data_IF_341538835023
#
_entry.id   IF_341538835023
#
_cell.length_a   1.000
_cell.length_b   1.000
_cell.length_c   1.000
_cell.angle_alpha   90.00
_cell.angle_beta   90.00
_cell.angle_gamma   90.00
#
_symmetry.space_group_name_H-M   'P 1'
#
loop_
_entity.id
_entity.type
_entity.pdbx_description
1 polymer ?
#
# COMPACT_ATOMS: atom_id res chain seq x y z
N UNK A 1 20.21 -3.60 -2.56
CA UNK A 1 19.48 -4.36 -4.06
C UNK A 1 18.64 -3.08 -4.91
N UNK A 2 18.89 -3.21 -6.16
CA UNK A 2 18.16 -2.77 -7.35
C UNK A 2 16.54 -3.54 -7.46
N UNK A 3 15.57 -2.94 -6.84
CA UNK A 3 14.20 -3.40 -7.43
C UNK A 3 14.26 -3.56 -8.59
N UNK A 4 13.70 -4.49 -8.96
CA UNK A 4 12.97 -5.38 -10.46
C UNK A 4 12.88 -3.71 -10.96
N UNK A 5 13.58 -3.26 -12.59
CA UNK A 5 12.79 -2.20 -13.08
C UNK A 5 11.47 -1.83 -13.11
N UNK A 6 10.76 -3.19 -13.31
CA UNK A 6 8.99 -3.14 -13.04
C UNK A 6 8.59 -3.41 -11.98
N UNK A 7 9.14 -3.50 -10.80
CA UNK A 7 8.75 -2.92 -9.26
C UNK A 7 9.17 -1.73 -8.73
N UNK A 8 9.97 -1.05 -9.29
CA UNK A 8 9.92 0.36 -9.34
C UNK A 8 9.38 1.33 -9.63
N UNK A 9 8.91 1.18 -11.53
CA UNK A 9 7.45 1.55 -12.04
C UNK A 9 5.97 1.63 -11.60
N UNK A 10 5.67 0.39 -10.93
CA UNK A 10 4.51 0.09 -10.13
C UNK A 10 4.83 0.71 -8.34
N UNK A 11 5.56 1.30 -8.11
CA UNK A 11 5.77 2.18 -6.72
C UNK A 11 5.15 3.45 -7.09
N UNK A 12 6.27 3.55 -8.33
CA UNK A 12 6.28 5.01 -8.59
C UNK A 12 4.42 5.29 -9.28
N UNK A 13 3.99 4.34 -10.07
CA UNK A 13 2.34 4.97 -10.06
C UNK A 13 1.21 5.06 -8.66
N UNK A 14 1.93 3.78 -7.56
CA UNK A 14 1.30 4.01 -6.73
C UNK A 14 1.63 5.38 -5.87
N UNK A 15 2.71 5.40 -5.91
CA UNK A 15 3.40 6.60 -5.23
C UNK A 15 2.80 8.19 -5.48
N UNK A 16 2.89 8.30 -6.61
CA UNK A 16 1.70 9.65 -7.43
C UNK A 16 0.28 9.98 -7.25
N UNK A 17 -0.11 8.21 -7.04
CA UNK A 17 -1.44 7.94 -6.87
C UNK A 17 -1.60 8.46 -5.38
N UNK A 18 -0.85 8.36 -4.48
CA UNK A 18 -1.27 8.25 -3.13
C UNK A 18 -2.20 9.33 -2.25
N UNK A 19 -3.06 9.18 -1.92
CA UNK A 19 -3.77 10.26 -0.76
C UNK A 19 -3.01 10.68 0.10
N UNK A 20 -1.73 11.03 0.53
CA UNK A 20 -0.99 11.86 1.23
C UNK A 20 -2.29 12.10 3.03
N UNK A 21 -3.02 12.28 2.42
CA UNK A 21 -3.81 13.18 3.72
C UNK A 21 -5.04 12.24 4.07
N UNK A 22 -5.29 11.60 3.97
CA UNK A 22 -5.86 9.85 4.12
C UNK A 22 -5.12 9.04 4.94
N UNK A 23 -3.87 8.78 4.05
CA UNK A 23 -2.59 8.18 4.11
C UNK A 23 -2.25 8.42 6.01
N UNK A 24 -1.68 9.55 5.84
CA UNK A 24 -1.25 10.35 7.10
C UNK A 24 -2.45 10.18 8.57
N UNK A 25 -3.41 10.08 8.26
CA UNK A 25 -4.36 9.84 9.53
C UNK A 25 -4.36 8.13 9.99
N UNK A 26 -3.70 7.01 9.30
CA UNK A 26 -3.63 5.76 9.48
C UNK A 26 -3.14 5.83 10.42
N UNK A 27 -3.34 4.40 11.81
CA UNK A 27 -2.42 4.34 12.83
C UNK A 27 -1.48 3.62 11.72
N UNK A 28 0.09 3.50 12.74
CA UNK A 28 1.46 3.26 12.32
C UNK A 28 1.39 2.13 11.49
N UNK A 29 0.78 1.11 12.06
CA UNK A 29 1.07 -0.30 11.86
C UNK A 29 0.24 -0.32 10.36
N UNK A 30 -0.65 0.03 9.98
CA UNK A 30 -1.39 -0.33 9.22
C UNK A 30 -0.78 1.01 7.77
N UNK A 31 0.16 1.98 7.74
CA UNK A 31 0.66 2.65 7.00
C UNK A 31 1.86 2.20 6.37
N UNK A 32 2.42 1.60 7.73
CA UNK A 32 3.98 0.46 7.19
C UNK A 32 3.56 -0.90 6.46
N UNK A 33 2.02 -1.03 6.70
CA UNK A 33 1.64 -1.85 5.77
C UNK A 33 1.00 -1.65 4.17
N UNK A 34 1.04 -0.68 4.15
CA UNK A 34 0.13 0.47 2.99
C UNK A 34 1.75 0.12 2.15
N UNK A 35 2.74 1.23 2.59
CA UNK A 35 3.52 1.37 1.95
C UNK A 35 4.54 -0.20 1.67
N UNK A 36 4.88 -1.67 2.56
CA UNK A 36 5.00 -2.38 1.68
C UNK A 36 4.03 -2.59 0.56
N UNK A 37 2.49 -2.69 0.42
CA UNK A 37 2.00 -3.07 -0.47
C UNK A 37 2.40 -2.03 -1.94
N UNK A 38 2.54 -0.94 -1.68
CA UNK A 38 3.20 -0.07 -2.41
C UNK A 38 4.10 -0.55 -3.22
N UNK A 39 5.58 -1.16 -2.18
CA UNK A 39 6.84 -1.47 -3.03
C UNK A 39 7.04 -3.16 -3.45
N UNK A 40 5.95 -3.81 -2.85
CA UNK A 40 6.01 -5.27 -2.96
C UNK A 40 5.03 -5.68 -3.65
N UNK A 41 3.53 -4.67 -3.99
CA UNK A 41 2.47 -5.89 -4.67
C UNK A 41 1.99 -6.84 -3.97
N UNK A 42 2.38 -7.33 -3.24
CA UNK A 42 1.62 -8.27 -1.97
C UNK A 42 0.61 -7.80 -1.27
N UNK A 43 -0.17 -8.00 -1.79
CA UNK A 43 -1.42 -7.89 -1.02
C UNK A 43 -1.49 -8.76 0.52
N UNK A 44 -1.78 -9.79 0.45
CA UNK A 44 -1.76 -10.64 1.42
C UNK A 44 -0.47 -10.71 2.90
N UNK A 45 1.09 -10.57 2.54
CA UNK A 45 1.42 -10.10 3.36
C UNK A 45 1.11 -8.84 3.83
N UNK A 46 1.13 -7.36 2.84
CA UNK A 46 1.10 -6.53 3.60
C UNK A 46 -0.64 -6.50 4.54
N UNK A 47 -1.65 -7.06 4.01
CA UNK A 47 -3.22 -7.17 5.02
C UNK A 47 -2.34 -7.81 6.30
N UNK A 48 -1.87 -8.88 5.91
CA UNK A 48 -1.53 -9.53 7.09
C UNK A 48 -0.94 -8.82 8.09
N UNK A 49 0.14 -7.96 7.79
CA UNK A 49 0.76 -7.01 8.83
C UNK A 49 -0.10 -5.88 9.19
N UNK A 50 -1.08 -5.24 8.60
CA UNK A 50 -1.90 -4.18 8.79
C UNK A 50 -2.89 -4.77 10.29
N UNK A 51 -2.98 -6.35 10.41
CA UNK A 51 -3.98 -6.71 11.29
C UNK A 51 -5.40 -6.58 11.07
N UNK A 52 -5.85 -6.22 9.82
CA UNK A 52 -6.82 -5.83 9.56
C UNK A 52 -7.73 -6.87 8.51
N UNK A 53 -8.65 -7.40 8.60
CA UNK A 53 -8.74 -8.71 7.35
C UNK A 53 -9.02 -7.86 5.82
N UNK A 54 -9.21 -8.38 4.81
CA UNK A 54 -8.96 -8.15 3.68
C UNK A 54 -9.73 -7.24 3.19
N UNK A 55 -11.44 -6.89 3.39
CA UNK A 55 -12.08 -6.38 2.80
C UNK A 55 -11.66 -4.82 3.38
N UNK A 56 -11.89 -4.75 4.87
CA UNK A 56 -10.73 -3.78 5.59
C UNK A 56 -9.84 -3.10 4.64
N UNK A 57 -8.70 -3.95 5.01
CA UNK A 57 -7.66 -3.08 4.00
C UNK A 57 -7.87 -2.83 2.91
N UNK A 58 -8.19 -3.68 2.15
CA UNK A 58 -8.49 -3.02 0.59
C UNK A 58 -9.31 -1.74 0.52
N UNK A 59 -10.74 -1.08 1.32
CA UNK A 59 -10.81 -0.25 1.49
C UNK A 59 -10.30 0.71 2.08
N UNK A 60 -8.89 0.31 2.90
CA UNK A 60 -8.04 1.58 3.18
C UNK A 60 -7.16 1.67 2.03
N UNK A 61 -6.77 0.63 1.10
CA UNK A 61 -6.15 0.66 0.06
C UNK A 61 -6.34 2.30 -0.77
N UNK A 62 -8.21 1.65 -1.17
CA UNK A 62 -9.19 3.01 -1.98
C UNK A 62 -9.02 4.39 -1.63
N UNK A 63 -9.40 4.52 -0.07
CA UNK A 63 -9.09 5.38 0.49
C UNK A 63 -7.91 6.03 0.40
N UNK A 64 -6.83 5.70 -0.02
CA UNK A 64 -5.72 6.37 -0.04
C UNK A 64 -5.57 6.43 -1.23
N UNK A 65 -6.07 5.77 -2.21
CA UNK A 65 -5.90 5.86 -3.71
C UNK A 65 -5.02 4.98 -4.30
N UNK A 66 -5.00 3.54 -3.35
CA UNK A 66 -3.57 2.75 -3.69
C UNK A 66 -4.01 1.79 -4.39
N UNK A 67 -3.85 1.66 -5.78
CA UNK A 67 -4.61 0.78 -6.71
C UNK A 67 -4.22 -1.19 -6.36
N UNK A 68 -4.77 -1.92 -6.32
CA UNK A 68 -4.44 -3.25 -6.74
C UNK A 68 -4.15 -3.35 -8.24
N UNK A 69 -3.69 -3.27 -9.01
CA UNK A 69 -2.75 -3.62 -9.94
C UNK A 69 -2.55 -5.17 -10.39
#
# INVERSE_FOLDING_TARGET
MLLDPVEDELYELRARSLDRREFEKLPRHVQAAVELFMKTGDLRLAQKLSSLDLESFVDVLKRCRVYIT
#
